data_IF_756650589544
#
_entry.id   IF_756650589544
#
_cell.length_a   1.000
_cell.length_b   1.000
_cell.length_c   1.000
_cell.angle_alpha   90.00
_cell.angle_beta   90.00
_cell.angle_gamma   90.00
#
_symmetry.space_group_name_H-M   'P 1'
#
loop_
_entity.id
_entity.type
_entity.pdbx_description
1 polymer ?
#
# COMPACT_ATOMS: atom_id res chain seq x y z
N UNK A 1 -10.76 19.63 8.77
CA UNK A 1 -10.68 18.99 7.99
C UNK A 1 -10.39 17.69 7.29
N UNK A 2 -11.40 16.79 7.68
CA UNK A 2 -11.44 15.34 7.76
C UNK A 2 -10.77 14.57 6.27
N UNK A 3 -9.33 14.57 6.07
CA UNK A 3 -9.39 13.78 5.02
C UNK A 3 -10.09 12.53 4.34
N UNK A 4 -10.31 12.72 3.55
CA UNK A 4 -11.10 11.32 2.87
C UNK A 4 -10.18 9.91 2.82
N UNK A 5 -9.70 9.47 3.86
CA UNK A 5 -9.30 7.71 4.29
C UNK A 5 -10.38 7.10 3.14
N UNK A 6 -10.03 7.45 1.90
CA UNK A 6 -10.30 6.57 0.89
C UNK A 6 -9.38 5.18 1.02
N UNK A 7 -9.67 4.17 1.46
CA UNK A 7 -9.16 3.22 1.62
C UNK A 7 -8.40 2.67 0.69
N UNK A 8 -7.68 1.97 -0.14
CA UNK A 8 -7.58 1.68 -1.16
C UNK A 8 -8.25 0.07 -1.46
N UNK A 9 -8.50 -0.11 -2.71
CA UNK A 9 -9.51 -0.58 -3.22
C UNK A 9 -8.38 -2.24 -3.54
N UNK A 10 -9.28 -3.27 -3.43
CA UNK A 10 -8.73 -4.80 -3.97
C UNK A 10 -7.73 -4.48 -4.93
N UNK A 11 -7.91 -3.63 -6.29
CA UNK A 11 -7.32 -3.85 -7.25
C UNK A 11 -6.04 -2.83 -6.91
N UNK A 12 -5.78 -2.00 -6.20
CA UNK A 12 -4.87 -0.90 -6.20
C UNK A 12 -3.72 -1.61 -4.90
N UNK A 13 -4.34 -2.45 -3.86
CA UNK A 13 -3.43 -3.21 -3.15
C UNK A 13 -2.42 -4.35 -4.21
N UNK A 14 -3.69 -5.35 -4.86
CA UNK A 14 -2.43 -5.91 -5.44
C UNK A 14 -1.89 -5.24 -6.74
N UNK A 15 -2.45 -3.99 -7.24
CA UNK A 15 -1.00 -3.67 -7.87
C UNK A 15 0.16 -3.33 -7.65
N UNK A 16 -0.10 -2.71 -5.94
CA UNK A 16 0.90 -2.25 -5.05
C UNK A 16 1.89 -3.49 -4.99
N UNK A 17 1.39 -4.49 -4.49
CA UNK A 17 2.14 -6.23 -4.25
C UNK A 17 2.76 -6.23 -5.46
N UNK A 18 2.67 -6.51 -6.54
CA UNK A 18 3.08 -6.72 -8.10
C UNK A 18 3.91 -5.88 -7.68
N UNK A 19 3.77 -4.56 -7.92
CA UNK A 19 5.41 -3.87 -7.95
C UNK A 19 5.74 -3.52 -6.98
N UNK A 20 5.50 -3.81 -5.77
CA UNK A 20 7.01 -4.53 -4.63
C UNK A 20 7.28 -5.31 -4.92
N UNK A 21 7.00 -6.39 -5.30
CA UNK A 21 7.69 -7.87 -5.89
C UNK A 21 8.59 -7.25 -6.97
N UNK A 22 8.42 -6.47 -7.98
CA UNK A 22 9.29 -6.17 -8.94
C UNK A 22 9.88 -5.09 -8.50
N UNK A 23 10.17 -4.80 -7.40
CA UNK A 23 11.25 -3.11 -6.32
C UNK A 23 10.91 -2.41 -7.03
N UNK A 24 9.89 -2.07 -8.10
CA UNK A 24 9.60 -0.39 -8.34
C UNK A 24 9.48 0.38 -6.13
N UNK A 25 10.10 1.69 -6.94
CA UNK A 25 10.24 2.70 -6.03
C UNK A 25 9.01 3.17 -5.40
N UNK A 26 8.32 3.08 -4.28
CA UNK A 26 7.11 3.46 -3.54
C UNK A 26 6.72 4.67 -4.08
N UNK A 27 7.37 5.63 -3.87
CA UNK A 27 6.81 7.09 -4.40
C UNK A 27 6.32 7.01 -6.05
N UNK A 28 6.89 6.13 -6.20
CA UNK A 28 6.36 5.84 -8.67
C UNK A 28 5.63 4.82 -8.42
N UNK A 29 4.95 4.16 -7.44
CA UNK A 29 3.61 3.19 -7.54
C UNK A 29 2.43 4.15 -6.62
N UNK A 30 2.65 5.52 -5.77
CA UNK A 30 1.92 6.50 -5.29
C UNK A 30 1.41 7.24 -6.34
N UNK A 31 2.24 7.74 -7.46
CA UNK A 31 1.98 8.53 -8.46
C UNK A 31 1.47 7.79 -9.86
N UNK A 32 1.31 6.31 -9.81
CA UNK A 32 0.91 5.63 -11.00
C UNK A 32 -0.50 5.44 -10.22
N UNK A 33 -0.35 5.36 -9.32
CA UNK A 33 -2.15 5.16 -8.60
C UNK A 33 -2.96 6.50 -8.60
N UNK A 34 -2.41 7.55 -8.54
CA UNK A 34 -2.91 8.97 -8.30
C UNK A 34 -2.67 9.23 -7.00
N UNK A 35 -2.41 8.43 -6.16
CA UNK A 35 -2.49 8.04 -4.27
C UNK A 35 -1.25 8.91 -3.78
N UNK A 36 -2.12 9.57 -2.84
CA UNK A 36 -0.81 10.36 -1.67
C UNK A 36 -0.11 9.29 -1.07
N UNK A 37 1.63 9.64 -1.51
CA UNK A 37 2.75 8.79 -0.94
C UNK A 37 2.30 8.45 0.72
N UNK A 38 1.51 9.07 1.58
CA UNK A 38 1.13 8.87 2.90
C UNK A 38 0.37 8.02 3.18
N UNK A 39 -0.60 7.64 2.19
CA UNK A 39 -1.71 6.74 2.04
C UNK A 39 -0.85 4.93 1.48
N UNK A 40 -0.26 4.95 0.76
CA UNK A 40 0.61 3.83 0.43
C UNK A 40 1.59 3.79 1.17
N UNK A 41 2.49 4.25 1.87
CA UNK A 41 3.38 3.97 3.36
C UNK A 41 2.74 3.57 4.75
N UNK A 42 1.27 4.08 4.90
CA UNK A 42 0.29 3.29 5.63
C UNK A 42 -0.22 2.50 5.69
N UNK A 43 -0.45 2.06 4.36
CA UNK A 43 -1.35 0.86 3.69
C UNK A 43 -0.28 -0.31 4.44
N UNK A 44 1.28 -0.14 3.57
CA UNK A 44 2.09 -0.68 3.87
C UNK A 44 2.77 -1.62 4.92
N UNK A 45 2.54 -0.14 6.04
CA UNK A 45 2.77 -0.43 7.66
C UNK A 45 1.61 -1.05 8.16
N UNK A 46 0.66 -1.27 7.87
CA UNK A 46 -0.80 -1.94 7.83
C UNK A 46 -0.70 -3.63 7.69
N UNK A 47 -0.06 -3.55 6.71
CA UNK A 47 0.07 -4.84 5.67
C UNK A 47 0.74 -5.82 6.22
N UNK A 48 2.10 -4.80 6.56
CA UNK A 48 3.53 -5.30 7.75
C UNK A 48 3.28 -5.96 9.11
N UNK A 49 1.80 -4.93 9.97
CA UNK A 49 1.28 -5.62 10.99
C UNK A 49 0.57 -6.55 10.94
N UNK A 50 -0.01 -7.04 9.78
CA UNK A 50 -0.65 -8.24 9.52
C UNK A 50 -0.06 -9.05 9.31
N UNK A 51 0.30 -8.65 8.05
CA UNK A 51 2.19 -10.29 8.40
C UNK A 51 2.43 -10.45 8.85
N UNK A 52 3.12 -9.40 9.70
CA UNK A 52 3.96 -10.00 11.02
C UNK A 52 2.98 -10.77 12.22
N UNK A 53 1.74 -10.58 11.77
CA UNK A 53 0.64 -11.71 12.76
C UNK A 53 0.52 -12.96 11.76
N UNK A 54 0.90 -13.21 10.63
CA UNK A 54 0.66 -13.95 9.92
C UNK A 54 1.85 -15.24 9.74
N UNK A 55 2.75 -14.20 10.12
CA UNK A 55 3.83 -15.38 10.10
C UNK A 55 4.18 -16.00 11.54
N UNK A 56 3.26 -16.93 12.12
CA UNK A 56 3.85 -18.20 12.83
C UNK A 56 2.88 -18.79 12.82
N UNK A 57 2.58 -19.65 11.81
CA UNK A 57 1.60 -20.82 11.70
C UNK A 57 1.74 -21.50 10.48
#
# INVERSE_FOLDING_TARGET
MRRSFTNLTLDERRVIANMLRAKVPKTRIATMLGRDRSTIFRELRRNHEIWAKVGDA
#
